data_IF_509264611105
#
_entry.id   IF_509264611105
#
_cell.length_a   1.000
_cell.length_b   1.000
_cell.length_c   1.000
_cell.angle_alpha   90.00
_cell.angle_beta   90.00
_cell.angle_gamma   90.00
#
_symmetry.space_group_name_H-M   'P 1'
#
loop_
_entity.id
_entity.type
_entity.pdbx_description
1 polymer ?
#
# COMPACT_ATOMS: atom_id res chain seq x y z
N UNK A 1 -22.24 -49.69 5.43
CA UNK A 1 -21.99 -48.56 5.32
C UNK A 1 -21.54 -47.53 6.47
N UNK A 2 -20.40 -47.80 6.86
CA UNK A 2 -18.96 -47.09 7.81
C UNK A 2 -17.86 -46.78 7.25
N UNK A 3 -17.75 -47.40 6.37
CA UNK A 3 -16.33 -46.46 5.66
C UNK A 3 -16.37 -45.76 4.77
N UNK A 4 -17.59 -45.07 3.72
CA UNK A 4 -17.80 -44.05 3.59
C UNK A 4 -17.83 -42.56 4.31
N UNK A 5 -18.28 -42.55 5.46
CA UNK A 5 -18.45 -41.28 6.47
C UNK A 5 -16.97 -41.20 6.53
N UNK A 6 -15.63 -41.94 6.68
CA UNK A 6 -14.54 -41.78 6.95
C UNK A 6 -13.79 -41.05 5.92
N UNK A 7 -14.07 -41.49 5.10
CA UNK A 7 -13.68 -40.72 3.45
C UNK A 7 -14.34 -39.34 3.38
N UNK A 8 -15.67 -38.68 3.60
CA UNK A 8 -15.81 -37.42 3.89
C UNK A 8 -15.05 -36.80 3.99
N UNK A 9 -15.51 -36.95 5.59
CA UNK A 9 -14.43 -36.50 6.67
C UNK A 9 -12.97 -36.24 6.44
N UNK A 10 -12.56 -36.99 5.62
CA UNK A 10 -11.03 -36.98 5.70
C UNK A 10 -11.18 -35.97 4.09
N UNK A 11 -12.00 -35.86 2.87
CA UNK A 11 -11.82 -35.13 2.10
C UNK A 11 -12.41 -33.58 2.49
N UNK A 12 -13.42 -33.69 3.47
CA UNK A 12 -13.32 -32.06 4.41
C UNK A 12 -12.29 -31.48 5.03
N UNK A 13 -11.52 -31.98 5.33
CA UNK A 13 -10.61 -31.95 6.20
C UNK A 13 -9.59 -31.61 5.38
N UNK A 14 -9.23 -31.87 3.88
CA UNK A 14 -8.40 -31.48 2.61
C UNK A 14 -8.75 -30.63 2.52
N UNK A 15 -9.99 -29.80 2.10
CA UNK A 15 -10.57 -28.87 1.49
C UNK A 15 -10.34 -27.22 2.34
N UNK A 16 -9.75 -27.71 3.88
CA UNK A 16 -9.46 -26.14 4.44
C UNK A 16 -8.35 -25.63 4.21
N UNK A 17 -7.36 -26.19 3.22
CA UNK A 17 -5.80 -25.54 3.23
C UNK A 17 -6.58 -24.31 2.19
N UNK A 18 -6.91 -23.43 2.46
CA UNK A 18 -7.28 -22.43 2.24
C UNK A 18 -5.61 -21.21 2.84
N UNK A 19 -5.49 -20.78 1.80
CA UNK A 19 -4.10 -20.52 2.24
C UNK A 19 -4.49 -19.02 3.41
N UNK A 20 -3.91 -19.44 4.63
CA UNK A 20 -3.76 -18.16 5.44
C UNK A 20 -2.70 -17.25 5.71
N UNK A 21 -1.96 -17.42 4.21
CA UNK A 21 -1.15 -16.26 4.24
C UNK A 21 -2.44 -15.24 3.60
N UNK A 22 -2.62 -14.67 4.53
CA UNK A 22 -3.49 -13.44 3.94
C UNK A 22 -2.69 -12.77 3.14
N UNK A 23 -2.95 -12.60 1.76
CA UNK A 23 -2.34 -11.96 0.56
C UNK A 23 -2.70 -10.55 0.82
N UNK A 24 -1.49 -9.95 0.67
CA UNK A 24 -1.58 -8.30 0.76
C UNK A 24 -2.04 -7.78 -0.71
N UNK A 25 -3.19 -7.58 -0.85
CA UNK A 25 -4.12 -7.16 -1.70
C UNK A 25 -4.41 -5.72 -2.01
N UNK A 26 -3.02 -5.55 -2.91
CA UNK A 26 -2.48 -4.24 -3.15
C UNK A 26 -4.05 -3.20 -3.59
N UNK A 27 -4.18 -1.53 -3.55
CA UNK A 27 -5.60 -1.16 -3.87
C UNK A 27 -5.25 -1.13 -5.26
N UNK A 28 -6.26 -0.67 -6.06
CA UNK A 28 -5.75 -0.28 -7.43
C UNK A 28 -5.42 1.19 -7.16
N UNK A 29 -4.58 1.21 -8.93
CA UNK A 29 -3.73 2.36 -8.79
C UNK A 29 -4.70 3.76 -8.81
N UNK A 30 -6.01 3.67 -9.30
CA UNK A 30 -6.76 4.61 -9.36
C UNK A 30 -6.71 5.23 -7.85
N UNK A 31 -6.72 4.13 -6.84
CA UNK A 31 -7.36 4.54 -5.80
C UNK A 31 -6.12 5.39 -5.16
N UNK A 32 -5.10 5.11 -5.23
CA UNK A 32 -3.83 5.71 -4.69
C UNK A 32 -2.95 6.65 -5.61
N UNK A 33 -3.64 7.31 -6.62
CA UNK A 33 -3.17 8.45 -7.19
C UNK A 33 -4.07 9.47 -7.03
N UNK A 34 -5.40 9.42 -7.12
CA UNK A 34 -6.36 10.52 -7.17
C UNK A 34 -5.86 11.00 -5.40
N UNK A 35 -5.28 10.72 -4.13
CA UNK A 35 -5.13 11.02 -3.16
C UNK A 35 -4.09 12.36 -2.89
N UNK A 36 -4.91 13.14 -2.22
CA UNK A 36 -4.10 13.80 -1.30
C UNK A 36 -2.83 13.92 0.01
N UNK A 37 -1.91 14.37 0.00
CA UNK A 37 -0.57 14.17 0.79
C UNK A 37 -1.14 15.07 2.13
N UNK A 38 -1.61 14.79 3.16
CA UNK A 38 -1.69 15.54 4.46
C UNK A 38 -0.38 15.86 5.99
N UNK A 39 0.87 15.40 5.39
CA UNK A 39 2.08 15.51 6.16
C UNK A 39 3.15 15.01 5.26
N UNK A 40 4.40 15.93 5.71
CA UNK A 40 5.61 15.71 5.00
C UNK A 40 6.44 15.45 6.26
N UNK A 41 7.31 14.90 6.17
CA UNK A 41 8.58 14.49 7.67
C UNK A 41 9.70 14.12 6.41
N UNK A 42 11.12 14.63 6.97
CA UNK A 42 12.41 14.63 6.23
C UNK A 42 13.73 15.46 6.46
N UNK A 43 14.80 15.02 6.16
CA UNK A 43 16.00 15.43 6.74
C UNK A 43 16.75 15.63 5.32
N UNK A 44 17.31 17.24 5.74
CA UNK A 44 18.82 16.99 4.31
C UNK A 44 17.71 16.75 3.02
N UNK A 45 16.79 17.48 2.77
CA UNK A 45 16.38 17.84 1.49
C UNK A 45 15.59 16.67 0.68
N UNK A 46 15.96 15.16 1.52
CA UNK A 46 14.74 13.93 1.23
C UNK A 46 13.63 14.21 1.91
N UNK A 47 12.64 14.15 1.64
CA UNK A 47 11.57 14.19 2.18
C UNK A 47 10.05 12.87 2.08
N UNK A 48 9.52 12.77 2.94
CA UNK A 48 8.53 11.76 3.05
C UNK A 48 7.02 12.50 3.25
N UNK A 49 6.54 12.00 2.07
CA UNK A 49 5.17 12.81 1.77
C UNK A 49 3.65 11.93 1.85
N UNK A 50 3.05 11.66 2.96
CA UNK A 50 2.46 10.91 3.67
C UNK A 50 0.77 11.18 3.05
N UNK A 51 0.35 10.33 2.68
CA UNK A 51 -1.66 10.45 1.96
C UNK A 51 -2.00 10.84 3.42
N UNK A 52 -3.51 11.10 3.32
CA UNK A 52 -4.34 10.81 3.96
C UNK A 52 -4.78 8.99 3.92
N UNK A 53 -5.08 8.82 5.44
CA UNK A 53 -5.46 7.35 5.61
C UNK A 53 -6.83 6.77 4.71
N UNK A 54 -6.88 5.63 4.06
CA UNK A 54 -7.68 5.18 3.23
C UNK A 54 -7.96 3.38 3.50
N UNK A 55 -9.05 2.81 3.21
CA UNK A 55 -9.79 1.45 3.49
C UNK A 55 -9.64 0.97 2.21
N UNK A 56 -8.59 -0.16 2.15
CA UNK A 56 -8.89 -1.49 0.80
C UNK A 56 -8.66 -2.65 1.68
N UNK A 57 -10.01 -3.68 1.05
CA UNK A 57 -10.16 -4.80 1.52
C UNK A 57 -10.00 -5.06 3.06
N UNK A 58 -9.78 -5.45 3.60
CA UNK A 58 -9.67 -5.63 5.31
C UNK A 58 -8.85 -4.94 5.68
N UNK A 59 -8.05 -3.59 5.43
CA UNK A 59 -7.09 -2.67 6.04
C UNK A 59 -7.09 -1.54 5.87
N UNK A 60 -6.29 -0.81 6.82
CA UNK A 60 -5.82 0.90 6.65
C UNK A 60 -4.82 1.40 5.91
N UNK A 61 -4.72 2.14 5.11
CA UNK A 61 -3.84 2.29 3.84
C UNK A 61 -3.31 3.77 3.91
N UNK A 62 -1.92 4.07 3.88
CA UNK A 62 -1.15 4.96 3.53
C UNK A 62 -0.22 5.14 2.41
N UNK A 63 -0.60 6.37 1.08
CA UNK A 63 0.85 6.20 0.67
C UNK A 63 1.83 6.88 1.34
N UNK A 64 2.59 6.15 0.90
CA UNK A 64 4.76 7.07 1.36
C UNK A 64 5.27 7.64 -0.30
N UNK A 65 5.57 9.10 -0.27
CA UNK A 65 6.10 9.89 -1.63
C UNK A 65 7.21 10.23 -0.84
N UNK A 66 8.48 9.25 -1.52
CA UNK A 66 9.85 9.80 -1.30
C UNK A 66 10.57 10.72 -2.53
N UNK A 67 10.89 12.08 -1.77
CA UNK A 67 11.09 13.24 -3.10
C UNK A 67 12.49 13.48 -2.54
N UNK A 68 13.26 14.24 -3.12
CA UNK A 68 14.28 15.29 -3.29
C UNK A 68 13.82 16.24 -3.35
N UNK A 69 13.72 17.64 -2.42
CA UNK A 69 13.18 18.90 -2.03
C UNK A 69 14.41 19.66 -1.75
N UNK A 70 15.78 20.09 -2.63
CA UNK A 70 16.73 20.53 -1.48
C UNK A 70 15.97 22.52 -1.60
N UNK A 71 14.92 22.70 -2.10
CA UNK A 71 14.88 23.96 -2.01
C UNK A 71 13.80 24.08 -0.38
N UNK A 72 13.14 22.77 -0.23
CA UNK A 72 12.26 23.00 1.07
C UNK A 72 12.56 23.41 1.83
N UNK A 73 12.74 24.05 2.97
CA UNK A 73 13.16 24.43 4.39
C UNK A 73 12.46 23.64 5.71
N UNK A 74 11.51 23.34 5.62
CA UNK A 74 10.34 22.44 6.71
C UNK A 74 8.88 21.81 5.90
N UNK A 75 8.51 21.15 6.46
CA UNK A 75 7.80 20.47 6.24
C UNK A 75 6.23 21.16 5.59
N UNK A 76 5.89 22.41 5.75
CA UNK A 76 4.73 22.56 5.37
C UNK A 76 5.00 23.44 3.54
N UNK A 77 6.84 23.39 3.23
CA UNK A 77 7.04 23.96 2.28
C UNK A 77 6.91 21.94 1.35
N UNK A 78 7.48 21.62 1.90
CA UNK A 78 8.04 19.99 1.56
C UNK A 78 6.72 19.41 0.95
N UNK A 79 5.55 19.62 1.95
CA UNK A 79 4.02 19.19 1.71
C UNK A 79 3.87 19.87 0.18
N UNK A 80 3.99 21.49 0.43
CA UNK A 80 2.96 22.02 -1.12
C UNK A 80 4.19 21.45 -2.32
N UNK A 81 5.58 21.99 -1.89
CA UNK A 81 6.70 21.30 -3.42
C UNK A 81 5.94 20.08 -3.90
N UNK A 82 6.01 19.39 -2.59
CA UNK A 82 5.92 17.49 -2.86
C UNK A 82 5.12 17.18 -3.83
N UNK A 83 3.57 18.08 -3.47
CA UNK A 83 2.64 17.34 -3.93
C UNK A 83 2.30 18.15 -5.15
N UNK A 84 3.37 19.43 -5.69
CA UNK A 84 2.94 19.64 -6.84
C UNK A 84 4.37 19.37 -7.91
N UNK A 85 5.21 18.15 -7.58
CA UNK A 85 6.04 17.69 -7.93
C UNK A 85 5.69 16.14 -8.66
N UNK A 86 4.53 15.67 -7.20
CA UNK A 86 4.07 14.10 -7.51
C UNK A 86 2.51 14.76 -8.94
N UNK A 87 2.31 15.41 -8.69
CA UNK A 87 1.08 15.74 -10.01
C UNK A 87 1.65 16.07 -11.35
N UNK A 88 2.57 16.43 -11.43
CA UNK A 88 3.80 16.14 -12.89
C UNK A 88 4.22 15.15 -13.20
N UNK A 89 4.22 14.36 -12.17
CA UNK A 89 5.04 13.03 -12.37
C UNK A 89 3.88 11.46 -11.68
N UNK A 90 2.57 11.64 -12.02
CA UNK A 90 1.57 11.09 -11.31
C UNK A 90 1.79 9.77 -13.11
N UNK A 91 2.05 10.35 -14.02
CA UNK A 91 2.03 8.86 -14.95
C UNK A 91 3.39 8.28 -15.14
N UNK A 92 4.23 8.38 -13.93
CA UNK A 92 5.32 7.57 -13.75
C UNK A 92 5.25 6.47 -12.62
N UNK A 93 3.85 5.99 -12.73
CA UNK A 93 3.26 5.30 -11.22
C UNK A 93 2.26 4.36 -12.60
N UNK A 94 3.02 3.53 -13.36
CA UNK A 94 3.06 2.60 -14.29
C UNK A 94 1.96 1.01 -14.30
N UNK A 95 2.47 0.69 -12.67
CA UNK A 95 2.04 -0.79 -11.75
C UNK A 95 0.20 -0.24 -11.59
N UNK A 96 -0.11 -1.16 -12.81
CA UNK A 96 -2.03 -1.04 -12.30
C UNK A 96 -2.34 -1.62 -11.49
N UNK A 97 -1.79 -2.65 -10.54
CA UNK A 97 -2.20 -3.28 -9.69
C UNK A 97 -0.96 -3.11 -8.86
N UNK A 98 0.08 -2.56 -8.48
CA UNK A 98 0.85 -2.77 -8.19
C UNK A 98 1.60 -3.78 -7.86
N UNK A 99 2.80 -3.89 -7.33
CA UNK A 99 3.87 -5.37 -7.02
C UNK A 99 4.02 -5.80 -5.10
N UNK A 100 2.90 -6.51 -4.88
CA UNK A 100 3.30 -6.66 -3.35
C UNK A 100 4.40 -7.31 -2.77
N UNK A 101 4.99 -6.61 -1.39
CA UNK A 101 5.55 -7.31 -0.95
C UNK A 101 5.02 -7.75 0.77
N UNK A 102 4.94 -9.18 0.90
CA UNK A 102 3.63 -9.57 1.66
C UNK A 102 4.63 -9.70 3.37
N UNK A 103 6.05 -9.54 3.19
CA UNK A 103 6.48 -9.91 4.26
C UNK A 103 7.00 -8.27 5.15
N UNK A 104 6.86 -7.05 3.89
CA UNK A 104 6.76 -5.44 4.33
C UNK A 104 5.52 -5.39 4.62
N UNK A 105 4.52 -5.74 4.28
CA UNK A 105 2.97 -5.04 4.11
C UNK A 105 2.67 -4.32 3.18
N UNK A 106 3.28 -4.17 2.26
CA UNK A 106 4.23 -2.97 1.19
C UNK A 106 3.72 -3.21 -0.11
N UNK A 107 3.00 -2.08 -1.13
CA UNK A 107 2.55 -2.33 -2.13
C UNK A 107 3.25 -1.29 -3.06
N UNK A 108 4.12 -1.94 -4.12
CA UNK A 108 5.25 -1.07 -5.24
C UNK A 108 4.55 -0.21 -6.63
N UNK A 109 4.29 0.68 -6.60
CA UNK A 109 3.62 1.07 -7.81
C UNK A 109 4.50 1.75 -8.78
N UNK A 110 5.84 2.25 -8.88
CA UNK A 110 7.25 2.64 -9.55
C UNK A 110 7.91 1.52 -9.84
N UNK A 111 8.85 1.85 -10.41
CA UNK A 111 9.83 0.79 -11.11
C UNK A 111 10.82 1.27 -9.65
N UNK A 112 11.10 2.33 -9.20
CA UNK A 112 11.66 2.76 -8.28
C UNK A 112 10.88 2.95 -7.33
N UNK A 113 10.96 1.31 -6.70
CA UNK A 113 10.26 0.95 -5.47
C UNK A 113 10.37 1.46 -4.16
N UNK A 114 11.54 2.01 -4.08
CA UNK A 114 11.95 3.15 -2.96
C UNK A 114 11.57 4.64 -3.20
N UNK A 115 10.88 4.83 -3.83
CA UNK A 115 10.09 6.54 -3.70
C UNK A 115 9.19 6.43 -3.78
N UNK A 116 7.96 5.40 -4.51
CA UNK A 116 6.63 5.63 -4.31
C UNK A 116 6.15 4.56 -3.81
N UNK A 117 5.45 4.18 -2.61
CA UNK A 117 5.06 2.95 -1.57
C UNK A 117 3.81 3.15 -1.18
N UNK A 118 3.23 1.96 -1.18
CA UNK A 118 1.97 2.12 -0.36
C UNK A 118 1.70 1.14 0.84
N UNK A 119 1.68 1.59 2.16
CA UNK A 119 2.25 0.26 3.21
C UNK A 119 0.76 0.37 4.07
N UNK A 120 0.56 -0.89 4.00
CA UNK A 120 -0.75 -1.03 5.34
C UNK A 120 -0.22 -0.44 6.63
N UNK A 121 -1.06 -0.37 7.21
CA UNK A 121 -0.72 0.54 8.84
C UNK A 121 -2.13 -0.17 9.42
N UNK A 122 -2.65 -0.84 9.56
CA UNK A 122 -3.58 -1.78 10.58
C UNK A 122 -4.52 -2.59 9.81
N UNK A 123 -4.60 -3.43 10.41
CA UNK A 123 -6.55 -4.00 9.95
C UNK A 123 -7.45 -3.01 10.05
N UNK A 124 -8.28 -3.11 9.27
CA UNK A 124 -10.13 -2.47 9.84
C UNK A 124 -10.60 -3.20 10.60
N UNK A 125 -10.79 -2.51 11.13
CA UNK A 125 -12.03 -2.77 13.06
C UNK A 125 -13.42 -2.89 11.71
N UNK A 126 -13.52 -4.63 11.59
CA UNK A 126 -15.12 -4.96 11.22
C UNK A 126 -16.05 -4.00 12.09
N UNK A 127 -16.54 -3.01 11.74
CA UNK A 127 -17.93 -2.41 12.44
C UNK A 127 -18.95 -3.47 12.28
#
# INVERSE_FOLDING_TARGET
>A
MRCIINIFILLLALTFSFDVFAKVNCPPTETITNLHFVRADGAAGIWDLFSEKFHHADRIWEVTYTVYLPSAKNNEEALRLGEEFYKMNIDFFDSPLGRSDEDKQVCYYAQQEATYFVRAISMSSKN
#
